data_IF_649531975078
#
_entry.id   IF_649531975078
#
_cell.length_a   1.000
_cell.length_b   1.000
_cell.length_c   1.000
_cell.angle_alpha   90.00
_cell.angle_beta   90.00
_cell.angle_gamma   90.00
#
_symmetry.space_group_name_H-M   'P 1'
#
loop_
_entity.id
_entity.type
_entity.pdbx_description
1 polymer ?
#
# COMPACT_ATOMS: atom_id res chain seq x y z
N UNK A 1 5.70 -22.69 -6.48
CA UNK A 1 5.64 -22.64 -6.24
C UNK A 1 5.20 -21.69 -6.24
N UNK A 2 5.55 -21.67 -6.59
CA UNK A 2 4.37 -21.21 -6.15
C UNK A 2 5.16 -20.33 -6.33
N UNK A 3 5.00 -20.01 -6.71
CA UNK A 3 5.24 -19.54 -6.52
C UNK A 3 4.35 -18.59 -6.25
N UNK A 4 3.84 -18.30 -6.86
CA UNK A 4 3.33 -17.94 -6.68
C UNK A 4 3.21 -16.85 -6.09
N UNK A 5 3.32 -17.21 -5.46
CA UNK A 5 2.86 -16.28 -3.92
C UNK A 5 3.89 -14.89 -3.71
N UNK A 6 5.25 -15.35 -4.47
CA UNK A 6 6.36 -14.58 -4.13
C UNK A 6 6.00 -13.71 -5.43
N UNK A 7 5.22 -14.03 -6.51
CA UNK A 7 4.87 -13.22 -6.78
C UNK A 7 3.36 -12.22 -7.01
N UNK A 8 3.31 -12.06 -5.53
CA UNK A 8 1.64 -12.04 -5.20
C UNK A 8 2.13 -10.03 -5.32
N UNK A 9 1.04 -9.26 -5.88
CA UNK A 9 1.23 -7.75 -5.77
C UNK A 9 0.23 -7.65 -4.79
N UNK A 10 -0.50 -8.22 -3.96
CA UNK A 10 -0.72 -7.81 -2.58
C UNK A 10 -0.13 -8.20 -1.34
N UNK A 11 -0.42 -7.28 -0.27
CA UNK A 11 0.83 -7.29 0.79
C UNK A 11 -0.15 -6.52 2.25
N UNK A 12 0.29 -6.69 2.92
CA UNK A 12 -0.40 -6.29 4.11
C UNK A 12 0.37 -4.62 4.42
N UNK A 13 -0.18 -3.87 5.40
CA UNK A 13 0.10 -2.78 5.83
C UNK A 13 1.96 -2.81 6.39
N UNK A 14 1.80 -3.65 6.88
CA UNK A 14 3.20 -3.67 7.04
C UNK A 14 4.64 -4.05 5.76
N UNK A 15 3.91 -4.77 5.14
CA UNK A 15 4.82 -5.40 4.20
C UNK A 15 4.42 -3.59 2.97
N UNK A 16 3.50 -3.32 2.33
CA UNK A 16 3.68 -2.04 1.98
C UNK A 16 4.68 -1.09 2.41
N UNK A 17 4.42 -0.70 3.60
CA UNK A 17 5.48 -0.16 4.66
C UNK A 17 7.11 -0.26 4.35
N UNK A 18 7.23 -1.38 4.52
CA UNK A 18 8.66 -1.72 4.38
C UNK A 18 8.70 -1.75 2.37
N UNK A 19 7.81 -1.89 1.83
CA UNK A 19 8.19 -1.47 0.57
C UNK A 19 8.48 0.06 -0.18
N UNK A 20 7.71 1.00 0.69
CA UNK A 20 8.16 2.28 0.40
C UNK A 20 8.80 2.56 1.43
N UNK A 21 9.29 2.00 2.62
CA UNK A 21 10.37 2.64 3.25
C UNK A 21 9.60 3.75 4.21
N UNK A 22 8.15 3.25 4.79
CA UNK A 22 7.11 3.66 5.82
C UNK A 22 7.10 3.41 6.89
N UNK A 23 6.56 3.82 7.52
CA UNK A 23 5.89 3.34 9.03
C UNK A 23 4.98 3.06 8.52
N UNK A 24 4.39 1.77 9.44
CA UNK A 24 2.98 0.60 9.81
C UNK A 24 1.92 1.99 10.19
N UNK A 25 2.25 2.86 11.02
CA UNK A 25 1.46 3.76 11.54
C UNK A 25 0.64 4.89 11.41
N UNK A 26 2.05 5.16 10.28
CA UNK A 26 1.49 6.25 8.75
C UNK A 26 0.60 6.19 8.18
N UNK A 27 0.35 4.84 8.07
CA UNK A 27 -0.62 3.97 6.65
C UNK A 27 -1.58 3.65 7.27
N UNK A 28 -2.04 3.44 8.38
CA UNK A 28 -2.99 3.36 9.27
C UNK A 28 -3.50 4.74 9.75
N UNK A 29 -2.91 5.58 10.04
CA UNK A 29 -3.27 7.38 9.95
C UNK A 29 -3.43 7.87 8.59
N UNK A 30 -3.08 7.44 7.49
CA UNK A 30 -3.44 8.14 6.34
C UNK A 30 -4.95 7.26 5.98
N UNK A 31 -5.43 5.90 6.36
CA UNK A 31 -6.71 5.33 6.44
C UNK A 31 -8.09 5.94 6.83
N UNK A 32 -6.98 6.64 7.92
CA UNK A 32 -8.25 7.23 8.95
C UNK A 32 -8.55 8.84 8.50
N UNK A 33 -7.55 9.05 8.22
CA UNK A 33 -7.31 10.58 7.43
C UNK A 33 -8.34 10.71 6.34
N UNK A 34 -7.97 9.42 5.49
CA UNK A 34 -8.53 9.50 4.25
C UNK A 34 -7.99 10.60 2.99
N UNK A 35 -6.84 11.13 3.28
CA UNK A 35 -6.45 12.49 2.82
C UNK A 35 -6.28 11.76 1.13
N UNK A 36 -5.68 12.82 0.47
CA UNK A 36 -5.01 12.44 -0.95
C UNK A 36 -3.67 11.87 -0.84
N UNK A 37 -3.55 11.76 0.16
CA UNK A 37 -1.80 10.96 -0.06
C UNK A 37 -2.27 9.55 0.78
N UNK A 38 -3.90 9.35 0.95
CA UNK A 38 -3.55 7.68 1.28
C UNK A 38 -3.44 6.68 -0.11
N UNK A 39 -2.46 5.94 0.61
CA UNK A 39 -2.35 4.65 -0.76
C UNK A 39 -3.80 3.98 -0.72
N UNK A 40 -4.23 3.50 -1.60
CA UNK A 40 -5.30 2.56 -2.02
C UNK A 40 -5.08 1.47 -1.68
N UNK A 41 -6.43 0.92 -0.82
CA UNK A 41 -6.30 -0.24 -0.36
C UNK A 41 -7.40 -1.01 -0.70
N UNK A 42 -7.30 -2.15 -0.27
CA UNK A 42 -9.08 -3.12 -0.21
C UNK A 42 -8.70 -3.71 1.05
N UNK A 43 -10.49 -4.36 1.11
CA UNK A 43 -10.56 -5.09 2.74
C UNK A 43 -11.09 -6.42 1.99
N UNK A 44 -9.90 -7.30 1.97
CA UNK A 44 -10.20 -8.69 1.27
C UNK A 44 -10.27 -9.91 2.85
N UNK A 45 -11.56 -10.32 2.73
CA UNK A 45 -11.60 -10.99 3.53
C UNK A 45 -11.82 -10.26 5.51
N UNK A 46 -11.44 -9.15 5.35
CA UNK A 46 -11.83 -8.66 6.20
C UNK A 46 -10.27 -8.18 6.92
N UNK A 47 -9.47 -8.15 5.60
CA UNK A 47 -8.21 -7.50 6.40
C UNK A 47 -7.76 -6.42 5.33
N UNK A 48 -7.06 -5.84 5.44
CA UNK A 48 -6.62 -4.59 4.87
C UNK A 48 -5.57 -5.09 3.89
N UNK A 49 -5.22 -5.22 2.05
CA UNK A 49 -4.74 -5.18 1.41
C UNK A 49 -4.14 -4.32 0.61
N UNK A 50 -2.82 -4.45 0.24
CA UNK A 50 -2.53 -3.06 -0.42
C UNK A 50 -1.99 -4.09 -2.36
N UNK A 51 -2.57 -3.58 -2.98
CA UNK A 51 -2.21 -3.79 -4.08
C UNK A 51 -0.76 -3.05 -4.82
N UNK A 52 0.59 -3.68 -4.97
CA UNK A 52 1.69 -2.81 -5.01
C UNK A 52 1.85 -2.09 -5.98
N UNK A 53 1.37 -2.67 -7.39
CA UNK A 53 0.77 -2.00 -8.48
C UNK A 53 0.48 -1.18 -8.44
N UNK A 54 -0.58 -0.92 -7.92
CA UNK A 54 -1.81 0.23 -7.70
C UNK A 54 -0.86 1.34 -6.83
N UNK A 55 -0.55 1.06 -6.06
CA UNK A 55 0.01 1.99 -4.78
C UNK A 55 1.40 2.62 -5.88
N UNK A 56 2.11 1.73 -6.41
CA UNK A 56 3.35 2.61 -7.18
C UNK A 56 2.61 3.59 -8.07
N UNK A 57 1.28 3.02 -8.91
CA UNK A 57 0.77 4.19 -9.79
C UNK A 57 0.26 5.19 -9.13
N UNK A 58 -0.49 5.18 -8.25
CA UNK A 58 -0.61 6.12 -7.13
C UNK A 58 -0.03 7.31 -6.46
N UNK A 59 1.25 6.60 -6.25
CA UNK A 59 2.65 7.50 -6.31
C UNK A 59 3.47 7.88 -7.00
N UNK A 60 3.32 7.79 -7.95
CA UNK A 60 3.54 8.23 -9.74
C UNK A 60 2.82 9.73 -9.89
N UNK A 61 1.71 8.84 -9.86
CA UNK A 61 0.95 10.42 -9.92
C UNK A 61 0.84 11.42 -9.21
N UNK A 62 0.73 11.07 -8.36
CA UNK A 62 1.01 12.01 -7.17
C UNK A 62 2.49 12.59 -6.78
N UNK A 63 3.16 12.51 -7.77
CA UNK A 63 4.70 12.80 -7.13
C UNK A 63 4.81 14.42 -7.42
N UNK A 64 5.33 14.90 -6.27
CA UNK A 64 5.84 15.94 -6.08
C UNK A 64 7.01 16.15 -6.53
N UNK A 65 7.68 17.90 -6.92
CA UNK A 65 9.05 18.47 -6.90
C UNK A 65 8.98 18.53 -5.75
N UNK A 66 10.35 18.29 -5.29
CA UNK A 66 10.96 18.18 -3.88
C UNK A 66 12.25 19.33 -4.42
#
# INVERSE_FOLDING_TARGET
MSENKNNSKWTDTRGIAKYFDMKPNTLRKQRVKQSDTTLPYHLIGGNVRYNILECEKHVEKNKREF
#
